data_IF_021648969761
#
_entry.id   IF_021648969761
#
_cell.length_a   1.000
_cell.length_b   1.000
_cell.length_c   1.000
_cell.angle_alpha   90.00
_cell.angle_beta   90.00
_cell.angle_gamma   90.00
#
_symmetry.space_group_name_H-M   'P 1'
#
loop_
_entity.id
_entity.type
_entity.pdbx_description
1 polymer ?
#
# COMPACT_ATOMS: atom_id res chain seq x y z
N UNK A 1 11.97 41.99 10.73
CA UNK A 1 11.13 42.04 10.40
C UNK A 1 11.43 42.62 8.37
N UNK A 2 11.00 41.23 8.34
CA UNK A 2 11.54 41.64 6.33
C UNK A 2 10.26 41.46 5.81
N UNK A 3 10.32 42.33 4.76
CA UNK A 3 9.27 42.49 3.50
C UNK A 3 9.08 42.03 2.63
N UNK A 4 8.02 42.15 1.61
CA UNK A 4 7.42 40.96 0.63
C UNK A 4 8.44 41.68 -0.70
N UNK A 5 9.01 40.40 -1.15
CA UNK A 5 9.07 40.13 -3.02
C UNK A 5 7.64 40.14 -3.55
N UNK A 6 7.52 41.22 -4.08
CA UNK A 6 6.32 41.19 -5.76
C UNK A 6 6.60 40.62 -6.38
N UNK A 7 6.31 39.69 -7.04
CA UNK A 7 6.35 38.68 -8.31
C UNK A 7 5.44 39.18 -9.79
N UNK A 8 5.71 40.03 -10.69
CA UNK A 8 5.30 40.60 -11.58
C UNK A 8 5.84 39.82 -13.05
N UNK A 9 5.56 38.73 -13.48
CA UNK A 9 5.60 38.13 -15.03
C UNK A 9 4.48 38.04 -15.69
N UNK A 10 4.81 39.30 -16.67
CA UNK A 10 3.61 39.02 -17.97
C UNK A 10 3.69 37.85 -18.52
N UNK A 11 2.26 37.83 -18.99
CA UNK A 11 1.47 36.92 -20.12
C UNK A 11 2.05 37.69 -21.56
N UNK A 12 2.98 36.74 -21.95
CA UNK A 12 3.39 36.72 -23.24
C UNK A 12 2.81 35.97 -24.55
N UNK A 13 2.14 36.91 -25.45
CA UNK A 13 1.16 36.18 -26.01
C UNK A 13 2.11 35.58 -27.45
N UNK A 14 1.53 34.14 -27.58
CA UNK A 14 1.91 33.43 -28.13
C UNK A 14 1.81 33.18 -30.02
N UNK A 15 2.52 33.77 -31.01
CA UNK A 15 1.98 34.12 -32.69
C UNK A 15 2.51 32.77 -33.01
N UNK A 16 1.48 32.29 -33.95
CA UNK A 16 1.72 31.60 -35.32
C UNK A 16 1.84 30.01 -35.47
N UNK A 17 1.37 29.24 -35.99
CA UNK A 17 1.44 28.39 -36.83
C UNK A 17 2.95 27.72 -37.82
N UNK A 18 3.68 27.35 -38.02
CA UNK A 18 3.90 26.30 -38.71
C UNK A 18 3.19 24.72 -38.81
N UNK A 19 2.68 24.73 -40.24
CA UNK A 19 2.77 23.38 -40.76
C UNK A 19 3.39 22.77 -42.02
N UNK A 20 4.11 22.15 -41.21
CA UNK A 20 4.80 21.22 -42.60
C UNK A 20 4.60 19.53 -42.02
N UNK A 21 4.36 19.03 -43.60
CA UNK A 21 3.88 17.83 -43.13
C UNK A 21 4.88 16.80 -43.46
N UNK A 22 5.06 15.64 -43.24
CA UNK A 22 5.03 14.24 -43.30
C UNK A 22 6.42 13.70 -43.83
N UNK A 23 7.29 12.42 -42.77
CA UNK A 23 7.94 11.46 -43.58
C UNK A 23 7.81 10.45 -42.27
N UNK A 24 7.19 9.16 -42.98
CA UNK A 24 7.26 7.85 -42.11
C UNK A 24 8.21 7.36 -41.32
N UNK A 25 8.39 6.92 -40.22
CA UNK A 25 8.80 5.77 -39.61
C UNK A 25 7.84 5.07 -38.36
N UNK A 26 7.19 3.79 -38.46
CA UNK A 26 6.68 3.16 -37.76
C UNK A 26 7.89 2.87 -36.57
N UNK A 27 7.48 3.89 -35.41
CA UNK A 27 8.04 3.37 -33.91
C UNK A 27 7.40 2.64 -33.93
N UNK A 28 6.96 1.09 -33.72
CA UNK A 28 6.07 0.14 -32.76
C UNK A 28 6.29 0.70 -31.55
N UNK A 29 5.44 1.17 -30.95
CA UNK A 29 5.29 0.97 -29.78
C UNK A 29 4.88 0.20 -28.74
N UNK A 30 6.13 -0.43 -27.93
CA UNK A 30 5.73 -1.65 -27.62
C UNK A 30 4.48 -1.46 -26.62
N UNK A 31 3.37 -1.61 -26.70
CA UNK A 31 1.89 -1.73 -26.24
C UNK A 31 2.43 -2.34 -24.60
N UNK A 32 2.83 -1.74 -23.60
CA UNK A 32 2.93 -1.90 -22.71
C UNK A 32 2.61 -3.22 -21.69
N UNK A 33 2.01 -4.58 -22.06
CA UNK A 33 1.82 -5.41 -21.49
C UNK A 33 1.12 -5.15 -19.75
N UNK A 34 0.10 -4.13 -19.38
CA UNK A 34 -0.35 -4.21 -18.26
C UNK A 34 -0.41 -5.55 -17.88
N UNK A 35 0.77 -5.59 -16.72
CA UNK A 35 0.84 -6.98 -15.87
C UNK A 35 -0.08 -7.04 -15.41
N UNK A 36 -0.81 -8.48 -16.32
CA UNK A 36 -2.47 -9.20 -15.65
C UNK A 36 -1.89 -9.74 -13.99
N UNK A 37 -2.30 -8.14 -12.58
CA UNK A 37 -2.07 -9.27 -11.46
C UNK A 37 -2.87 -10.04 -11.13
N UNK A 38 -2.14 -11.17 -10.84
CA UNK A 38 -3.23 -12.44 -10.47
C UNK A 38 -4.16 -12.12 -9.65
N UNK A 39 -5.57 -12.24 -10.35
CA UNK A 39 -6.49 -11.91 -9.66
C UNK A 39 -6.96 -13.11 -9.17
N UNK A 40 -6.41 -14.06 -8.30
CA UNK A 40 -6.53 -15.11 -8.50
C UNK A 40 -7.69 -15.10 -6.65
N UNK A 41 -9.07 -15.03 -7.13
CA UNK A 41 -9.99 -14.87 -6.82
C UNK A 41 -10.03 -16.19 -6.17
N UNK A 42 -9.31 -16.59 -5.33
CA UNK A 42 -9.34 -18.03 -4.97
C UNK A 42 -10.17 -18.08 -3.53
N UNK A 43 -11.67 -18.05 -3.16
CA UNK A 43 -11.94 -17.90 -2.11
C UNK A 43 -10.83 -18.75 -1.23
N UNK A 44 -9.90 -17.52 -0.37
CA UNK A 44 -9.20 -18.13 0.21
C UNK A 44 -9.77 -18.73 1.53
N UNK A 45 -9.32 -19.76 1.71
CA UNK A 45 -9.59 -20.83 3.14
C UNK A 45 -9.20 -20.06 4.33
N UNK A 46 -10.23 -19.98 5.52
CA UNK A 46 -9.83 -19.24 7.05
C UNK A 46 -7.84 -20.22 7.30
N UNK A 47 -7.46 -18.53 7.80
CA UNK A 47 -5.85 -19.01 8.29
C UNK A 47 -6.24 -19.87 9.27
N UNK A 48 -5.25 -21.03 9.11
CA UNK A 48 -4.90 -22.05 10.15
C UNK A 48 -4.66 -21.21 11.95
N UNK A 49 -4.44 -22.04 12.61
CA UNK A 49 -3.50 -21.25 13.64
C UNK A 49 -2.18 -21.34 13.71
N UNK A 50 -1.56 -20.01 14.33
CA UNK A 50 -0.14 -20.37 13.67
C UNK A 50 0.02 -18.70 13.77
N UNK A 51 1.38 -17.93 13.37
CA UNK A 51 1.80 -17.15 13.10
C UNK A 51 2.11 -16.47 11.67
N UNK A 52 2.24 -15.42 11.33
CA UNK A 52 2.03 -14.94 9.53
C UNK A 52 2.40 -13.61 9.52
N UNK A 53 3.93 -13.47 8.64
CA UNK A 53 3.88 -11.96 8.14
C UNK A 53 2.93 -11.54 7.15
N UNK A 54 3.12 -10.98 6.45
CA UNK A 54 2.62 -9.84 5.41
C UNK A 54 2.99 -8.48 5.26
N UNK A 55 3.52 -7.68 3.95
CA UNK A 55 4.08 -7.10 3.46
C UNK A 55 2.93 -5.93 2.52
N UNK A 56 3.40 -4.99 2.15
CA UNK A 56 3.22 -3.86 0.99
C UNK A 56 4.38 -4.79 -0.17
N UNK A 57 5.35 -4.91 0.15
CA UNK A 57 6.43 -5.73 -0.69
C UNK A 57 6.44 -7.22 -0.26
N UNK A 58 6.90 -7.90 -0.84
CA UNK A 58 7.56 -9.08 -0.81
C UNK A 58 8.98 -9.40 0.11
N UNK A 59 9.33 -8.06 0.08
CA UNK A 59 11.01 -7.97 0.57
C UNK A 59 10.47 -7.60 2.05
N UNK A 60 10.97 -7.91 3.26
CA UNK A 60 11.33 -7.11 4.61
C UNK A 60 11.44 -6.23 4.75
N UNK A 61 11.62 -5.22 5.84
CA UNK A 61 12.03 -4.62 6.27
C UNK A 61 12.21 -3.18 5.59
N UNK A 62 11.36 -2.86 4.62
CA UNK A 62 11.77 -1.82 3.46
C UNK A 62 11.13 -0.64 4.06
N UNK A 63 11.93 0.22 4.12
CA UNK A 63 11.37 1.64 4.82
C UNK A 63 10.13 2.30 3.90
N UNK A 64 9.09 3.00 4.83
CA UNK A 64 8.45 3.16 4.05
C UNK A 64 7.22 2.15 3.91
N UNK A 65 7.21 1.11 4.20
CA UNK A 65 6.09 -0.09 3.93
C UNK A 65 5.97 -0.40 4.70
N UNK A 66 4.12 -0.69 4.70
CA UNK A 66 3.59 -1.32 5.57
C UNK A 66 3.78 -3.10 6.23
N UNK A 67 3.78 -3.70 7.19
CA UNK A 67 3.90 -4.65 7.31
C UNK A 67 2.83 -5.34 8.53
N UNK A 68 2.48 -6.21 8.38
CA UNK A 68 1.16 -7.23 9.19
C UNK A 68 2.03 -8.21 10.06
N UNK A 69 1.81 -7.95 11.44
CA UNK A 69 2.75 -9.45 12.19
C UNK A 69 1.29 -9.52 12.30
N UNK A 70 1.24 -10.99 12.55
CA UNK A 70 -0.17 -11.31 13.09
C UNK A 70 0.11 -13.32 13.18
N UNK A 71 -0.60 -13.12 15.11
CA UNK A 71 -0.79 -14.86 15.17
C UNK A 71 -2.26 -15.06 15.39
N UNK A 72 -2.87 -16.36 14.86
CA UNK A 72 -3.91 -15.91 15.16
C UNK A 72 -4.76 -18.10 16.06
N UNK A 73 -4.83 -18.25 16.84
CA UNK A 73 -5.61 -19.04 17.72
C UNK A 73 -6.82 -19.31 17.63
N UNK A 74 -7.21 -20.24 17.73
CA UNK A 74 -8.70 -20.75 18.02
C UNK A 74 -9.70 -19.41 17.08
N UNK A 75 -9.45 -19.19 15.96
CA UNK A 75 -9.97 -18.10 15.32
C UNK A 75 -10.09 -16.49 15.60
N UNK A 76 -9.30 -16.35 17.00
CA UNK A 76 -8.97 -15.29 17.26
C UNK A 76 -7.38 -14.23 16.76
N UNK A 77 -7.18 -13.28 16.82
CA UNK A 77 -6.09 -12.51 16.36
C UNK A 77 -5.62 -11.77 17.06
N UNK A 78 -4.10 -12.08 17.74
CA UNK A 78 -3.25 -10.78 18.05
C UNK A 78 -2.25 -9.89 17.55
N UNK A 79 -2.21 -8.68 16.82
CA UNK A 79 -1.11 -8.43 16.20
C UNK A 79 -0.65 -7.16 16.13
N UNK A 80 0.00 -6.65 14.86
CA UNK A 80 0.78 -5.59 14.83
C UNK A 80 0.87 -5.08 13.49
N UNK A 81 0.30 -3.59 13.27
CA UNK A 81 0.61 -2.69 12.14
C UNK A 81 2.37 -1.99 12.23
N UNK A 82 3.00 -2.01 11.12
CA UNK A 82 4.48 -1.35 11.55
C UNK A 82 4.54 -0.77 10.21
N UNK A 83 5.04 0.37 10.26
CA UNK A 83 6.60 1.03 9.48
C UNK A 83 7.99 0.53 9.88
N UNK A 84 8.59 0.46 9.52
CA UNK A 84 9.79 -0.02 9.60
C UNK A 84 10.57 1.65 10.23
N UNK A 85 10.98 1.51 11.36
CA UNK A 85 11.40 2.43 12.33
C UNK A 85 10.87 4.05 12.33
N UNK A 86 9.81 3.71 12.34
CA UNK A 86 8.47 4.80 12.33
C UNK A 86 7.34 4.28 13.40
N UNK A 87 6.51 3.90 12.81
CA UNK A 87 4.96 3.86 13.40
C UNK A 87 4.51 2.31 13.92
N UNK A 88 4.20 1.65 14.71
CA UNK A 88 4.04 0.44 15.63
C UNK A 88 2.42 0.70 16.25
N UNK A 89 1.99 0.14 15.89
CA UNK A 89 0.05 -0.01 16.30
C UNK A 89 -0.18 -1.75 16.53
N UNK A 90 -0.39 -2.20 17.82
CA UNK A 90 -0.91 -3.35 17.96
C UNK A 90 -2.56 -3.24 17.61
N UNK A 91 -3.08 -4.60 17.20
CA UNK A 91 -4.34 -4.78 17.58
C UNK A 91 -4.85 -6.17 17.64
N UNK A 92 -6.18 -5.96 17.68
CA UNK A 92 -6.83 -7.86 18.09
C UNK A 92 -7.84 -7.44 17.40
N UNK A 93 -8.43 -8.64 17.35
CA UNK A 93 -9.36 -8.89 16.04
C UNK A 93 -10.12 -10.54 15.82
N UNK A 94 -10.84 -10.50 15.00
CA UNK A 94 -11.27 -11.77 14.48
C UNK A 94 -10.89 -11.88 13.02
N UNK A 95 -10.24 -13.14 12.42
CA UNK A 95 -10.73 -13.02 10.66
C UNK A 95 -11.60 -13.50 9.97
N UNK A 96 -12.45 -13.37 9.15
CA UNK A 96 -13.24 -13.86 8.40
C UNK A 96 -13.00 -14.08 6.58
N UNK A 97 -12.77 -14.97 6.19
CA UNK A 97 -12.08 -15.45 5.10
C UNK A 97 -10.67 -14.39 5.16
N UNK A 98 -10.34 -13.31 3.67
CA UNK A 98 -9.24 -12.48 3.85
C UNK A 98 -9.07 -11.32 4.42
N UNK A 99 -10.61 -11.04 5.50
CA UNK A 99 -10.45 -10.08 6.11
C UNK A 99 -10.56 -9.67 7.64
N UNK A 100 -9.42 -9.04 8.18
CA UNK A 100 -9.41 -8.81 9.35
C UNK A 100 -10.05 -8.00 9.70
N UNK A 101 -11.07 -7.83 10.82
CA UNK A 101 -11.98 -6.72 11.71
C UNK A 101 -11.32 -7.17 13.02
N UNK A 102 -10.63 -5.84 13.61
CA UNK A 102 -9.43 -5.78 14.23
C UNK A 102 -10.42 -4.15 15.04
N UNK A 103 -9.59 -4.51 16.40
CA UNK A 103 -9.79 -3.00 16.83
C UNK A 103 -8.20 -3.00 17.65
N UNK A 104 -7.82 -1.63 17.20
CA UNK A 104 -6.53 -1.15 16.73
C UNK A 104 -6.17 0.21 18.55
N UNK A 105 -4.88 0.20 18.77
CA UNK A 105 -4.84 0.90 19.78
C UNK A 105 -3.57 1.45 19.52
N UNK A 106 -3.21 2.72 18.86
CA UNK A 106 -2.58 3.68 18.70
C UNK A 106 -1.62 4.52 19.60
N UNK A 107 -0.47 4.45 19.91
CA UNK A 107 0.38 5.38 20.66
C UNK A 107 -0.11 6.50 21.56
N UNK A 108 -1.10 7.43 20.33
CA UNK A 108 -1.51 8.66 20.76
C UNK A 108 -2.97 8.63 21.05
N UNK A 109 -2.98 7.40 21.32
CA UNK A 109 -4.84 7.20 21.58
C UNK A 109 -5.31 6.56 22.75
N UNK A 110 -6.15 7.30 23.60
CA UNK A 110 -6.72 6.91 24.95
C UNK A 110 -7.64 5.49 24.51
N UNK A 111 -8.32 5.05 23.16
CA UNK A 111 -9.44 4.22 22.88
C UNK A 111 -8.62 3.77 21.91
N UNK A 112 -9.58 2.49 21.21
CA UNK A 112 -9.36 2.07 20.57
C UNK A 112 -10.02 2.36 19.32
N UNK A 113 -9.88 1.89 18.16
CA UNK A 113 -10.32 2.05 16.99
C UNK A 113 -10.61 1.06 15.90
N UNK A 114 -12.04 0.95 15.42
CA UNK A 114 -11.81 -0.02 14.11
C UNK A 114 -11.32 -0.24 13.31
N UNK A 115 -10.86 -1.07 13.21
CA UNK A 115 -9.83 -1.28 11.66
C UNK A 115 -10.42 -2.44 10.78
N UNK A 116 -10.53 -2.88 9.46
CA UNK A 116 -10.22 -3.85 8.68
C UNK A 116 -9.46 -3.56 7.81
N UNK A 117 -8.64 -5.55 8.02
CA UNK A 117 -7.67 -5.24 6.89
C UNK A 117 -7.91 -6.02 6.28
N UNK A 118 -7.72 -5.96 4.59
CA UNK A 118 -7.73 -6.75 3.53
C UNK A 118 -6.18 -7.68 3.43
N UNK A 119 -6.10 -8.72 3.83
CA UNK A 119 -5.23 -9.37 3.47
C UNK A 119 -4.82 -9.76 2.12
N UNK A 120 -5.85 -9.85 1.40
CA UNK A 120 -5.45 -10.06 0.03
C UNK A 120 -4.45 -8.80 -0.65
N UNK A 121 -4.28 -7.90 -0.23
CA UNK A 121 -3.78 -6.45 -0.66
C UNK A 121 -2.19 -6.74 -0.45
N UNK A 122 -1.82 -7.17 0.26
CA UNK A 122 -0.54 -7.51 0.94
C UNK A 122 0.12 -9.35 0.48
N UNK A 123 1.15 -8.75 0.26
CA UNK A 123 2.06 -10.25 0.43
C UNK A 123 2.50 -11.12 1.57
N UNK A 124 1.99 -12.03 1.77
CA UNK A 124 2.73 -13.53 2.52
C UNK A 124 3.88 -13.53 2.59
N UNK A 125 4.48 -13.37 3.07
CA UNK A 125 6.31 -13.52 3.72
C UNK A 125 7.00 -14.74 4.23
N UNK A 126 7.48 -15.66 4.27
CA UNK A 126 7.48 -17.01 4.84
C UNK A 126 8.05 -16.42 6.07
N UNK A 127 8.01 -17.01 7.16
CA UNK A 127 8.85 -16.87 8.16
C UNK A 127 10.08 -18.11 8.38
N UNK A 128 11.43 -17.68 8.21
CA UNK A 128 12.01 -18.80 8.61
C UNK A 128 12.62 -18.92 9.96
N UNK A 129 12.76 -19.26 10.47
CA UNK A 129 13.22 -19.77 11.91
C UNK A 129 14.44 -20.37 11.94
#
# INVERSE_FOLDING_TARGET
MNLPATVSTKLQKSAAFILLSLALVGLEIPSSTGQSLPNSSTKSAPLADGTYLYGETPKPNQIGKAYLLLQRQQGNIVGALYYPNSEFSCFTGKQNNNTVSAKSLSYNKAKTENMKINLSNFHQIKLTY
#
